data_IF_831473475674
#
_entry.id   IF_831473475674
#
_cell.length_a   1.000
_cell.length_b   1.000
_cell.length_c   1.000
_cell.angle_alpha   90.00
_cell.angle_beta   90.00
_cell.angle_gamma   90.00
#
_symmetry.space_group_name_H-M   'P 1'
#
loop_
_entity.id
_entity.type
_entity.pdbx_description
1 polymer ?
#
# COMPACT_ATOMS: atom_id res chain seq x y z
N UNK A 1 -18.03 16.26 -22.36
CA UNK A 1 -17.95 16.05 -21.60
C UNK A 1 -16.53 14.88 -21.55
N UNK A 2 -15.46 15.16 -20.17
CA UNK A 2 -14.65 14.83 -19.86
C UNK A 2 -14.97 12.84 -19.48
N UNK A 3 -14.36 11.99 -19.83
CA UNK A 3 -14.17 10.53 -19.80
C UNK A 3 -13.15 9.81 -19.66
N UNK A 4 -12.57 9.18 -18.36
CA UNK A 4 -11.42 8.59 -18.63
C UNK A 4 -10.57 9.18 -17.43
N UNK A 5 -9.36 8.88 -17.56
CA UNK A 5 -8.03 9.63 -16.59
C UNK A 5 -7.88 11.34 -17.85
N UNK A 6 -7.59 12.16 -16.39
CA UNK A 6 -7.86 13.67 -16.92
C UNK A 6 -6.81 13.99 -16.34
N UNK A 7 -5.35 14.75 -17.13
CA UNK A 7 -4.65 15.50 -15.97
C UNK A 7 -5.15 16.97 -16.29
N UNK A 8 -5.34 17.21 -14.94
CA UNK A 8 -6.17 19.10 -14.84
C UNK A 8 -5.14 19.80 -13.72
N UNK A 9 -4.37 20.75 -13.93
CA UNK A 9 -3.59 21.32 -12.79
C UNK A 9 -2.55 20.46 -12.21
N UNK A 10 -1.89 19.74 -12.89
CA UNK A 10 -0.90 18.34 -12.35
C UNK A 10 -1.44 17.21 -11.30
N UNK A 11 -2.90 17.50 -11.52
CA UNK A 11 -3.33 16.33 -10.54
C UNK A 11 -4.57 15.68 -11.82
N UNK A 12 -4.31 13.98 -11.48
CA UNK A 12 -4.84 13.19 -12.20
C UNK A 12 -6.12 12.92 -11.43
N UNK A 13 -7.54 13.31 -12.09
CA UNK A 13 -8.64 12.21 -12.12
C UNK A 13 -8.89 11.70 -12.82
N UNK A 14 -10.41 10.60 -12.32
CA UNK A 14 -10.70 9.75 -13.32
C UNK A 14 -12.49 10.03 -13.40
N UNK A 15 -13.00 9.90 -14.38
CA UNK A 15 -14.15 10.77 -15.19
C UNK A 15 -14.80 9.05 -15.76
N UNK A 16 -16.16 9.20 -15.21
CA UNK A 16 -17.01 7.45 -15.73
C UNK A 16 -16.92 8.13 -17.08
N UNK A 17 -16.86 6.55 -17.78
CA UNK A 17 -16.76 6.47 -19.24
C UNK A 17 -18.06 6.45 -19.65
N UNK A 18 -19.32 5.98 -18.67
CA UNK A 18 -20.81 6.02 -19.33
C UNK A 18 -21.25 7.43 -18.96
N UNK A 19 -20.73 8.51 -18.21
CA UNK A 19 -21.86 9.74 -17.76
C UNK A 19 -21.05 10.70 -17.33
N UNK A 20 -19.43 10.72 -17.19
CA UNK A 20 -18.52 11.49 -17.10
C UNK A 20 -18.59 12.16 -15.85
N UNK A 21 -19.38 11.51 -14.67
CA UNK A 21 -19.38 11.57 -13.32
C UNK A 21 -17.95 11.60 -12.81
N UNK A 22 -17.05 12.68 -11.75
CA UNK A 22 -15.85 12.04 -11.42
C UNK A 22 -16.25 10.73 -10.13
N UNK A 23 -14.62 9.86 -10.39
CA UNK A 23 -14.75 9.16 -9.43
C UNK A 23 -13.65 9.55 -8.42
N UNK A 24 -14.46 9.03 -7.22
CA UNK A 24 -13.14 9.09 -5.60
C UNK A 24 -12.71 7.40 -5.18
N UNK A 25 -12.13 7.27 -4.22
CA UNK A 25 -11.52 6.26 -3.80
C UNK A 25 -11.20 5.32 -4.78
N UNK A 26 -11.08 3.79 -4.32
CA UNK A 26 -10.56 3.09 -4.73
C UNK A 26 -10.86 2.81 -6.29
N UNK A 27 -10.69 2.67 -7.47
CA UNK A 27 -10.69 2.39 -8.68
C UNK A 27 -9.52 1.61 -9.40
N UNK A 28 -10.66 0.51 -9.86
CA UNK A 28 -9.76 -0.54 -10.95
C UNK A 28 -10.18 -0.23 -12.26
N UNK A 29 -8.37 -0.33 -12.78
CA UNK A 29 -8.78 0.65 -14.76
C UNK A 29 -8.73 -0.25 -15.28
N UNK A 30 -8.96 -1.67 -15.10
CA UNK A 30 -9.00 -2.69 -16.08
C UNK A 30 -10.07 -2.06 -17.38
N UNK A 31 -11.23 -1.71 -16.64
CA UNK A 31 -12.30 -0.90 -17.73
C UNK A 31 -11.97 0.08 -18.52
N UNK A 32 -10.76 0.93 -18.34
CA UNK A 32 -10.29 2.29 -18.67
C UNK A 32 -8.64 1.31 -19.35
N UNK A 33 -8.78 -0.05 -19.49
CA UNK A 33 -7.52 -0.34 -20.65
C UNK A 33 -5.86 -0.32 -19.58
N UNK A 34 -6.08 -0.37 -18.47
CA UNK A 34 -5.13 -0.52 -17.53
C UNK A 34 -5.17 -1.56 -16.24
N UNK A 35 -3.88 -2.19 -16.04
CA UNK A 35 -4.44 -3.65 -14.91
C UNK A 35 -3.26 -2.85 -13.59
N UNK A 36 -4.42 -2.02 -13.22
CA UNK A 36 -3.95 -1.16 -12.01
C UNK A 36 -4.99 -1.06 -10.61
N UNK A 37 -4.73 -1.03 -9.47
CA UNK A 37 -5.82 -0.32 -8.89
C UNK A 37 -5.32 0.92 -8.50
N UNK A 38 -5.56 2.10 -8.36
CA UNK A 38 -5.56 3.50 -7.78
C UNK A 38 -6.33 3.81 -6.70
N UNK A 39 -5.77 4.81 -6.15
CA UNK A 39 -6.59 6.00 -5.14
C UNK A 39 -7.11 7.10 -5.90
N UNK A 40 -8.48 7.30 -5.79
CA UNK A 40 -8.67 8.80 -5.88
C UNK A 40 -9.38 9.42 -4.55
N UNK A 41 -8.57 10.90 -3.55
CA UNK A 41 -8.77 11.18 -2.51
C UNK A 41 -10.37 12.07 -3.07
N UNK A 42 -11.01 12.35 -2.08
CA UNK A 42 -12.20 13.18 -1.82
C UNK A 42 -12.45 14.26 -2.55
N UNK A 43 -11.15 14.87 -2.63
CA UNK A 43 -11.44 16.06 -4.31
C UNK A 43 -10.93 15.56 -5.21
N UNK A 44 -11.03 14.22 -5.84
CA UNK A 44 -10.80 13.55 -6.76
C UNK A 44 -9.36 13.52 -7.51
N UNK A 45 -8.54 13.46 -7.03
CA UNK A 45 -6.64 13.35 -6.98
C UNK A 45 -6.48 12.13 -7.46
N UNK A 46 -5.82 11.52 -7.91
CA UNK A 46 -5.08 10.21 -7.56
C UNK A 46 -3.90 10.22 -6.65
N UNK A 47 -3.70 9.55 -5.64
CA UNK A 47 -3.10 9.66 -4.68
C UNK A 47 -1.61 8.79 -5.06
N UNK A 48 -0.61 9.30 -4.64
CA UNK A 48 0.97 8.13 -4.48
C UNK A 48 1.63 8.47 -3.35
N UNK A 49 2.34 7.19 -3.46
CA UNK A 49 3.42 6.82 -2.08
C UNK A 49 2.49 6.65 -1.07
N UNK A 50 2.84 6.24 0.22
CA UNK A 50 2.29 5.91 1.48
C UNK A 50 1.42 6.75 2.07
N UNK A 51 -0.36 5.82 2.14
CA UNK A 51 -1.60 6.76 2.02
C UNK A 51 -2.02 5.78 3.39
N UNK A 52 -2.25 6.59 4.52
CA UNK A 52 -3.05 6.28 5.94
C UNK A 52 -4.65 6.95 4.49
N UNK A 53 -5.69 5.32 4.34
CA UNK A 53 -6.74 5.52 4.23
C UNK A 53 -7.61 4.37 4.90
N UNK A 54 -8.87 4.69 5.72
CA UNK A 54 -9.27 4.06 6.98
C UNK A 54 -8.82 4.15 8.11
N UNK A 55 -8.04 2.69 8.41
CA UNK A 55 -7.92 2.07 9.72
C UNK A 55 -6.25 1.26 9.00
N UNK A 56 -5.89 1.68 7.69
CA UNK A 56 -4.77 0.80 7.02
C UNK A 56 -3.97 1.71 6.50
N UNK A 57 -2.66 1.55 6.09
CA UNK A 57 -1.61 1.69 5.35
C UNK A 57 -1.57 0.76 4.05
N UNK A 58 -1.96 1.84 2.55
CA UNK A 58 -1.44 1.82 1.90
C UNK A 58 -0.49 2.37 0.84
N UNK A 59 0.78 1.50 -0.04
CA UNK A 59 1.67 2.20 -0.88
C UNK A 59 0.81 2.55 -2.25
N UNK A 60 1.21 3.54 -2.78
CA UNK A 60 0.86 3.56 -4.23
C UNK A 60 2.08 4.51 -4.81
N UNK A 61 2.34 3.16 -6.13
CA UNK A 61 3.51 3.95 -7.23
C UNK A 61 3.26 5.22 -7.04
N UNK A 62 5.25 5.93 -7.25
CA UNK A 62 5.36 7.11 -6.98
C UNK A 62 4.90 7.60 -8.62
N UNK A 63 5.19 6.50 -9.56
CA UNK A 63 5.20 6.93 -11.01
C UNK A 63 3.56 6.46 -11.85
N UNK A 64 3.36 5.76 -11.15
CA UNK A 64 1.71 5.49 -11.92
C UNK A 64 0.86 5.83 -11.21
N UNK A 65 0.35 5.46 -9.87
CA UNK A 65 -0.28 5.75 -8.73
C UNK A 65 -0.56 4.04 -8.43
N UNK A 66 -0.07 3.16 -9.21
CA UNK A 66 -0.60 1.96 -8.96
C UNK A 66 -0.12 1.33 -7.53
N UNK A 67 -1.64 0.68 -7.21
CA UNK A 67 -1.43 0.40 -5.59
C UNK A 67 -0.57 -1.04 -5.64
N UNK A 68 0.21 -1.29 -4.54
CA UNK A 68 1.56 -1.79 -4.55
C UNK A 68 1.07 -2.91 -3.31
N UNK A 69 1.65 -3.92 -3.55
CA UNK A 69 0.88 -5.52 -2.68
C UNK A 69 2.64 -6.41 -2.69
N UNK A 70 2.69 -7.05 -1.52
CA UNK A 70 3.73 -8.21 -1.27
C UNK A 70 4.89 -7.04 -0.01
N UNK A 71 5.65 -7.78 -0.47
CA UNK A 71 7.00 -6.83 -0.15
C UNK A 71 7.51 -6.08 -0.78
N UNK A 72 7.56 -4.73 0.38
CA UNK A 72 7.97 -3.56 -0.21
C UNK A 72 9.34 -2.92 -0.01
N UNK A 73 10.46 -2.07 -0.66
CA UNK A 73 11.08 -1.71 0.36
C UNK A 73 11.28 -0.17 0.01
N UNK A 74 10.57 0.16 1.14
CA UNK A 74 10.17 1.88 1.03
C UNK A 74 11.54 2.76 0.99
N UNK A 75 12.50 2.35 0.72
CA UNK A 75 13.66 3.34 0.38
C UNK A 75 13.46 4.25 -0.10
N UNK A 76 12.82 3.89 -1.19
CA UNK A 76 12.45 4.73 -2.32
C UNK A 76 11.39 6.00 -2.55
N UNK A 77 10.42 5.36 -0.89
CA UNK A 77 9.70 6.37 -0.21
C UNK A 77 10.06 7.08 0.59
N UNK A 78 11.63 7.25 0.67
CA UNK A 78 12.02 7.94 2.07
C UNK A 78 12.12 7.70 3.55
N UNK A 79 12.12 5.93 3.25
CA UNK A 79 12.31 5.18 4.57
C UNK A 79 13.32 4.05 4.48
N UNK A 80 13.64 3.59 5.08
CA UNK A 80 15.25 2.72 5.33
C UNK A 80 14.51 1.64 5.95
N UNK A 81 13.67 0.83 5.23
CA UNK A 81 12.60 -0.43 5.58
C UNK A 81 12.03 -1.36 4.83
N UNK A 82 12.08 -2.60 4.66
CA UNK A 82 11.17 -3.41 4.07
C UNK A 82 9.53 -3.78 4.70
N UNK A 83 8.69 -3.59 4.56
CA UNK A 83 7.12 -4.02 4.99
C UNK A 83 6.71 -4.89 3.96
N UNK A 84 5.50 -5.55 4.29
CA UNK A 84 4.55 -5.97 3.82
C UNK A 84 3.15 -5.13 4.10
N UNK A 85 2.68 -5.03 2.48
CA UNK A 85 0.97 -5.33 1.83
C UNK A 85 0.17 -6.59 1.80
N UNK A 86 -0.75 -6.71 1.97
CA UNK A 86 -1.36 -7.99 1.31
C UNK A 86 -2.14 -8.15 0.18
N UNK A 87 -2.63 -8.67 -0.08
CA UNK A 87 -3.77 -8.60 -1.62
C UNK A 87 -4.52 -7.65 -1.80
N UNK A 88 -5.01 -6.82 -0.52
CA UNK A 88 -6.02 -6.07 -0.88
C UNK A 88 -5.26 -4.50 -0.34
N UNK A 89 -3.84 -4.45 -0.43
CA UNK A 89 -2.75 -3.38 -0.46
C UNK A 89 -2.62 -2.87 0.63
N UNK A 90 -3.09 -3.94 2.18
CA UNK A 90 -3.44 -3.33 3.41
C UNK A 90 -1.66 -3.84 4.09
N UNK A 91 -0.73 -2.63 4.61
CA UNK A 91 0.24 -3.24 5.21
C UNK A 91 0.22 -3.92 6.41
N UNK A 92 0.81 -5.04 6.76
CA UNK A 92 0.56 -6.39 8.13
C UNK A 92 1.75 -5.64 8.72
N UNK A 93 1.22 -6.02 9.88
CA UNK A 93 2.47 -5.58 11.13
C UNK A 93 1.81 -7.56 12.29
N UNK A 94 2.98 -7.72 13.30
CA UNK A 94 3.05 -8.55 14.07
C UNK A 94 3.37 -9.90 13.45
N UNK A 95 3.55 -10.90 13.62
CA UNK A 95 3.27 -12.59 12.66
C UNK A 95 2.38 -13.02 11.64
N UNK A 96 3.15 -12.50 10.47
CA UNK A 96 2.46 -12.81 9.35
C UNK A 96 2.85 -14.07 8.30
N UNK A 97 2.06 -14.30 7.79
CA UNK A 97 2.48 -15.66 6.81
C UNK A 97 2.03 -15.54 5.69
N UNK A 98 3.51 -15.81 4.64
CA UNK A 98 3.50 -15.25 3.61
C UNK A 98 4.00 -16.83 2.50
N UNK A 99 3.28 -17.22 2.13
CA UNK A 99 4.24 -18.51 1.28
C UNK A 99 4.36 -19.41 1.72
N UNK A 100 4.01 -20.05 2.98
CA UNK A 100 4.50 -21.05 4.42
C UNK A 100 5.27 -20.44 4.48
N UNK A 101 6.07 -19.80 4.71
CA UNK A 101 7.23 -18.32 5.60
C UNK A 101 6.75 -17.90 6.47
N UNK A 102 6.76 -17.40 7.75
CA UNK A 102 6.07 -16.48 8.97
C UNK A 102 7.42 -15.44 9.28
N UNK A 103 6.99 -14.39 9.14
CA UNK A 103 7.90 -13.04 9.13
C UNK A 103 7.17 -12.60 10.12
N UNK A 104 8.33 -11.36 11.04
CA UNK A 104 7.67 -10.76 12.08
C UNK A 104 7.65 -9.51 11.87
N UNK A 105 6.67 -8.73 11.66
CA UNK A 105 6.86 -7.39 11.07
C UNK A 105 6.49 -6.14 12.46
N UNK A 106 7.41 -5.29 12.31
CA UNK A 106 6.65 -5.05 13.80
C UNK A 106 5.88 -4.28 13.44
N UNK A 107 5.67 -3.97 15.11
CA UNK A 107 3.99 -4.15 15.16
C UNK A 107 3.24 -2.68 15.20
N UNK A 108 4.29 -1.67 15.17
CA UNK A 108 4.19 -0.43 15.15
C UNK A 108 4.38 0.30 14.01
N UNK A 109 6.00 -0.21 13.18
CA UNK A 109 6.37 0.36 11.92
C UNK A 109 5.83 -0.41 10.70
N UNK A 110 5.56 -1.59 10.91
CA UNK A 110 6.04 -2.47 10.14
C UNK A 110 6.64 -3.24 9.25
N UNK A 111 8.34 -2.87 9.83
CA UNK A 111 9.29 -3.64 9.24
C UNK A 111 9.21 -4.55 9.40
N UNK A 112 10.13 -5.54 8.35
CA UNK A 112 10.50 -6.49 8.60
C UNK A 112 11.84 -7.29 9.22
N UNK A 113 11.63 -7.83 10.49
CA UNK A 113 12.55 -7.58 11.17
C UNK A 113 13.29 -9.51 10.83
N UNK A 114 14.30 -9.25 10.64
CA UNK A 114 15.30 -10.84 10.73
C UNK A 114 15.00 -11.60 12.04
N UNK A 115 14.93 -12.82 11.91
CA UNK A 115 14.63 -13.36 13.33
C UNK A 115 16.13 -13.58 13.39
N UNK A 116 16.25 -12.63 14.63
CA UNK A 116 17.81 -12.87 15.19
C UNK A 116 18.04 -14.18 15.66
N UNK A 117 18.56 -15.07 15.57
CA UNK A 117 19.20 -16.11 16.19
C UNK A 117 20.12 -15.95 16.98
N UNK A 118 19.71 -14.92 18.07
CA UNK A 118 20.61 -14.67 19.53
C UNK A 118 19.41 -13.88 20.34
N UNK A 119 18.90 -14.29 21.28
CA UNK A 119 19.53 -14.90 22.32
C UNK A 119 18.42 -15.80 23.26
N UNK A 120 19.16 -16.82 23.90
CA UNK A 120 17.79 -17.47 24.72
C UNK A 120 17.66 -16.79 26.21
N UNK A 121 16.52 -16.00 25.99
CA UNK A 121 15.73 -15.65 27.37
C UNK A 121 15.75 -17.03 28.26
N UNK A 122 16.89 -17.96 28.78
CA UNK A 122 16.59 -18.20 30.31
C UNK A 122 15.73 -17.59 31.12
N UNK A 123 14.51 -18.83 30.83
CA UNK A 123 13.74 -18.49 31.85
C UNK A 123 14.69 -19.00 33.54
N UNK A 124 15.20 -18.59 33.84
CA UNK A 124 15.70 -18.53 35.15
C UNK A 124 14.60 -18.64 36.12
N UNK A 125 13.96 -19.32 36.57
CA UNK A 125 13.08 -19.06 37.59
C UNK A 125 14.15 -19.77 38.85
N UNK A 126 14.86 -19.04 39.74
CA UNK A 126 15.61 -19.96 41.14
C UNK A 126 14.29 -19.59 42.01
N UNK A 127 14.43 -21.05 42.91
CA UNK A 127 13.61 -21.24 44.05
C UNK A 127 12.19 -21.05 44.35
#
# INVERSE_FOLDING_TARGET
MQIGQQNIGGHWYLFSKYNGAMQTGFQNLAEYGQDKTVYYNKEGQMQYGQQAIGNHWYLFSKYNGAMQTGFQNLAEYGQNKVVYYNEKGQMQYGLTKVNQKTYYLDEVSGEVRKRSTSSRKSLVFIR
#
